data_IF_215767657285
#
_entry.id   IF_215767657285
#
_cell.length_a   1.000
_cell.length_b   1.000
_cell.length_c   1.000
_cell.angle_alpha   90.00
_cell.angle_beta   90.00
_cell.angle_gamma   90.00
#
_symmetry.space_group_name_H-M   'P 1'
#
loop_
_entity.id
_entity.type
_entity.pdbx_description
1 polymer ?
#
# COMPACT_ATOMS: atom_id res chain seq x y z
N UNK A 1 -8.27 -27.94 -30.72
CA UNK A 1 -8.22 -27.16 -31.39
C UNK A 1 -6.94 -26.35 -31.53
N UNK A 2 -6.15 -26.45 -30.00
CA UNK A 2 -4.38 -25.74 -30.14
C UNK A 2 -3.35 -27.14 -30.81
N UNK A 3 -3.73 -28.47 -30.58
CA UNK A 3 -3.45 -29.80 -30.89
C UNK A 3 -2.83 -29.31 -32.66
N UNK A 4 -4.04 -29.04 -33.32
CA UNK A 4 -4.29 -29.16 -34.57
C UNK A 4 -4.16 -27.52 -34.95
N UNK A 5 -3.41 -26.66 -34.34
CA UNK A 5 -2.84 -24.71 -34.66
C UNK A 5 -3.62 -23.96 -35.35
N UNK A 6 -5.74 -24.47 -35.11
CA UNK A 6 -6.84 -23.45 -35.31
C UNK A 6 -7.13 -23.08 -34.22
N UNK A 7 -6.47 -23.04 -33.01
CA UNK A 7 -7.33 -22.26 -31.92
C UNK A 7 -6.56 -22.18 -30.87
N UNK A 8 -6.68 -20.93 -29.87
CA UNK A 8 -5.66 -21.05 -28.49
C UNK A 8 -7.22 -21.06 -27.20
N UNK A 9 -6.54 -21.71 -26.30
CA UNK A 9 -7.34 -21.12 -25.24
C UNK A 9 -6.81 -20.18 -24.58
N UNK A 10 -8.10 -18.80 -24.34
CA UNK A 10 -7.51 -17.88 -23.85
C UNK A 10 -8.72 -17.73 -22.52
N UNK A 11 -7.94 -17.90 -21.30
CA UNK A 11 -8.82 -17.18 -19.98
C UNK A 11 -8.78 -15.90 -19.97
N UNK A 12 -10.38 -15.42 -19.80
CA UNK A 12 -10.74 -13.85 -19.24
C UNK A 12 -11.43 -13.74 -18.10
N UNK A 13 -10.46 -12.50 -17.53
CA UNK A 13 -11.52 -12.30 -15.90
C UNK A 13 -12.16 -11.30 -15.98
N UNK A 14 -13.43 -11.42 -15.44
CA UNK A 14 -14.53 -9.68 -15.43
C UNK A 14 -13.91 -9.45 -14.01
N UNK A 15 -12.40 -9.12 -13.57
CA UNK A 15 -12.57 -8.17 -12.54
C UNK A 15 -12.59 -6.98 -12.38
N UNK A 16 -12.72 -6.21 -11.63
CA UNK A 16 -12.18 -4.38 -11.96
C UNK A 16 -10.84 -4.66 -11.13
N UNK A 17 -10.05 -4.04 -11.47
CA UNK A 17 -8.84 -3.39 -10.99
C UNK A 17 -9.43 -2.74 -9.91
N UNK A 18 -8.06 -3.40 -8.18
CA UNK A 18 -8.47 -2.91 -6.94
C UNK A 18 -7.42 -1.67 -7.03
N UNK A 19 -8.24 -0.74 -6.75
CA UNK A 19 -7.50 0.66 -7.22
C UNK A 19 -7.37 1.08 -5.09
N UNK A 20 -6.25 0.63 -4.60
CA UNK A 20 -5.99 1.24 -3.32
C UNK A 20 -5.26 2.29 -3.09
N UNK A 21 -4.95 3.36 -4.19
CA UNK A 21 -4.40 4.91 -4.01
C UNK A 21 -5.81 5.57 -4.67
N UNK A 22 -5.22 6.79 -3.76
CA UNK A 22 -6.61 8.12 -4.49
C UNK A 22 -6.24 9.17 -4.58
N UNK A 23 -7.32 10.22 -5.45
CA UNK A 23 -6.64 11.56 -5.14
C UNK A 23 -7.29 12.16 -4.16
N UNK A 24 -6.28 12.28 -3.02
CA UNK A 24 -6.84 12.84 -1.45
C UNK A 24 -5.43 13.11 -0.89
N UNK A 25 -5.63 14.45 -0.12
CA UNK A 25 -4.27 14.69 0.44
C UNK A 25 -4.53 13.46 2.04
N UNK A 26 -5.48 13.44 2.50
CA UNK A 26 -5.33 12.84 3.69
C UNK A 26 -5.06 11.16 3.62
N UNK A 27 -3.71 11.00 3.33
CA UNK A 27 -3.06 9.05 3.62
C UNK A 27 -1.93 8.71 3.60
N UNK A 28 -1.40 7.54 3.52
CA UNK A 28 0.02 7.68 3.62
C UNK A 28 0.40 7.75 1.97
N UNK A 29 1.53 8.63 1.83
CA UNK A 29 1.98 9.06 0.74
C UNK A 29 2.79 7.80 0.04
N UNK A 30 2.75 7.88 -1.52
CA UNK A 30 3.57 6.67 -2.13
C UNK A 30 5.06 7.72 -2.38
N UNK A 31 6.19 6.80 -1.92
CA UNK A 31 6.73 6.94 -2.10
C UNK A 31 7.85 6.85 -3.98
N UNK A 32 7.11 7.41 -4.63
CA UNK A 32 7.28 7.25 -5.98
C UNK A 32 8.10 8.62 -6.57
N UNK A 33 8.66 8.93 -7.24
CA UNK A 33 9.39 10.18 -8.27
C UNK A 33 8.85 9.58 -9.45
N UNK A 34 8.18 10.44 -10.88
CA UNK A 34 7.98 10.32 -11.54
C UNK A 34 9.03 11.71 -12.56
N UNK A 35 9.87 10.90 -13.14
CA UNK A 35 10.51 11.64 -13.91
C UNK A 35 10.33 12.17 -15.26
N UNK A 36 10.51 13.16 -16.02
CA UNK A 36 10.61 13.87 -17.11
C UNK A 36 11.05 13.12 -18.45
N UNK A 37 11.85 12.27 -18.29
CA UNK A 37 12.89 11.31 -18.99
C UNK A 37 11.52 9.69 -19.19
N UNK A 38 10.79 10.05 -18.46
CA UNK A 38 9.78 8.79 -18.22
C UNK A 38 10.04 7.76 -17.26
N UNK A 39 10.61 7.74 -16.92
CA UNK A 39 11.33 6.84 -15.69
C UNK A 39 10.32 7.49 -14.52
N UNK A 40 10.32 6.00 -13.39
CA UNK A 40 10.14 6.28 -12.27
C UNK A 40 10.86 5.78 -11.27
N UNK A 41 11.06 6.37 -10.12
CA UNK A 41 12.27 5.37 -8.82
C UNK A 41 12.08 6.25 -7.78
N UNK A 42 12.33 4.71 -6.54
CA UNK A 42 11.80 5.05 -5.14
C UNK A 42 11.90 6.35 -4.55
N UNK A 43 11.47 6.95 -3.80
CA UNK A 43 12.14 8.42 -3.13
C UNK A 43 13.29 7.54 -2.27
N UNK A 44 14.94 8.69 -2.44
CA UNK A 44 15.53 7.81 -1.84
C UNK A 44 15.90 7.20 -0.13
N UNK A 45 16.19 6.21 0.33
CA UNK A 45 15.91 5.45 1.96
C UNK A 45 16.03 6.60 3.12
N UNK A 46 17.33 7.56 2.81
CA UNK A 46 17.23 8.84 3.64
C UNK A 46 16.36 9.85 3.53
N UNK A 47 15.44 9.78 2.91
CA UNK A 47 14.39 11.10 2.54
C UNK A 47 13.16 10.26 3.52
N UNK A 48 13.46 9.34 3.24
CA UNK A 48 12.03 8.36 4.53
C UNK A 48 12.55 8.82 5.95
N UNK A 49 11.19 8.84 6.54
CA UNK A 49 9.68 8.45 6.20
C UNK A 49 9.45 9.76 5.27
N UNK A 50 8.71 9.48 4.00
CA UNK A 50 8.39 10.22 3.00
C UNK A 50 7.35 11.39 4.19
N UNK A 51 7.10 12.25 3.84
CA UNK A 51 6.11 13.22 5.28
C UNK A 51 5.44 14.52 4.53
N UNK A 52 3.71 14.00 4.26
CA UNK A 52 2.84 15.04 3.51
C UNK A 52 2.71 16.54 4.03
N UNK A 53 3.06 17.36 3.05
CA UNK A 53 3.28 18.69 3.77
C UNK A 53 2.23 19.50 4.64
N UNK A 54 2.56 20.28 5.32
CA UNK A 54 1.53 21.01 6.18
C UNK A 54 0.77 21.84 5.10
N UNK A 55 -0.39 22.08 5.00
CA UNK A 55 -1.17 23.37 4.49
C UNK A 55 -2.70 23.47 4.94
N UNK A 56 -2.97 24.87 5.20
CA UNK A 56 -4.36 25.36 4.85
C UNK A 56 -4.78 25.06 4.04
N UNK A 57 -4.35 24.92 2.98
CA UNK A 57 -5.02 25.16 1.21
C UNK A 57 -5.24 23.74 0.63
N UNK A 58 -6.31 22.46 0.90
CA UNK A 58 -6.60 21.69 0.33
C UNK A 58 -7.80 21.74 -0.74
N UNK A 59 -7.38 22.29 -2.06
CA UNK A 59 -8.57 22.39 -2.68
C UNK A 59 -8.00 21.97 -3.46
N UNK A 60 -9.38 20.86 -4.17
CA UNK A 60 -9.63 20.29 -5.81
C UNK A 60 -8.32 20.91 -6.81
N UNK A 61 -6.94 20.18 -6.98
CA UNK A 61 -6.97 20.86 -8.40
C UNK A 61 -7.20 21.31 -9.41
N UNK A 62 -8.56 21.31 -9.79
CA UNK A 62 -9.64 21.27 -11.31
C UNK A 62 -8.82 20.33 -12.12
N UNK A 63 -7.99 19.65 -12.04
CA UNK A 63 -7.49 18.19 -13.51
C UNK A 63 -7.56 17.41 -12.75
N UNK A 64 -8.36 16.54 -12.05
CA UNK A 64 -8.07 15.60 -11.02
C UNK A 64 -7.58 14.75 -10.72
N UNK A 65 -6.05 15.61 -10.42
CA UNK A 65 -4.98 15.03 -9.40
C UNK A 65 -5.59 15.38 -8.14
N UNK A 66 -4.58 14.99 -7.27
CA UNK A 66 -5.21 15.16 -6.05
C UNK A 66 -4.52 16.83 -5.76
N UNK A 67 -4.80 16.92 -4.37
CA UNK A 67 -4.49 18.64 -3.72
C UNK A 67 -3.31 18.69 -3.45
N UNK A 68 -2.61 17.42 -3.59
CA UNK A 68 -1.26 17.11 -3.49
C UNK A 68 -0.21 18.21 -4.58
N UNK A 69 -1.02 17.91 -5.65
CA UNK A 69 -0.81 18.61 -6.94
C UNK A 69 -0.44 20.05 -7.05
N UNK A 70 -1.15 21.04 -6.35
CA UNK A 70 -1.48 22.35 -6.04
C UNK A 70 0.06 22.57 -5.23
N UNK A 71 1.19 22.18 -4.16
CA UNK A 71 2.05 22.07 -3.42
C UNK A 71 3.31 21.63 -4.13
N UNK A 72 3.65 23.36 -5.42
CA UNK A 72 5.37 22.79 -6.53
C UNK A 72 6.25 22.47 -5.49
N UNK A 73 6.03 23.15 -4.21
CA UNK A 73 7.30 23.45 -2.95
C UNK A 73 7.54 21.74 -2.57
N UNK A 74 6.89 20.76 -2.21
CA UNK A 74 6.75 19.14 -2.27
C UNK A 74 6.72 18.85 -3.03
N UNK A 75 6.05 18.89 -4.58
CA UNK A 75 5.81 18.42 -5.94
C UNK A 75 7.45 18.00 -6.29
N UNK A 76 7.84 19.26 -6.68
CA UNK A 76 8.81 19.32 -7.95
C UNK A 76 10.25 18.93 -7.01
N UNK A 77 10.79 18.17 -7.77
CA UNK A 77 12.31 17.44 -7.28
C UNK A 77 13.40 17.69 -8.48
N UNK A 78 14.55 17.67 -8.53
CA UNK A 78 15.47 17.66 -9.48
C UNK A 78 16.43 16.62 -8.83
N UNK A 79 16.95 15.78 -9.99
CA UNK A 79 17.63 14.69 -9.87
C UNK A 79 19.07 15.17 -10.14
N UNK A 80 20.10 14.66 -9.59
CA UNK A 80 21.54 15.27 -9.36
C UNK A 80 21.75 15.40 -10.67
N UNK A 81 21.52 14.26 -11.99
CA UNK A 81 21.72 14.77 -13.30
C UNK A 81 21.26 15.69 -14.15
N UNK A 82 20.20 16.58 -13.38
CA UNK A 82 19.89 17.70 -14.05
C UNK A 82 18.27 17.64 -14.26
N UNK A 83 18.04 16.08 -14.44
CA UNK A 83 16.73 16.05 -14.82
C UNK A 83 15.42 16.00 -14.14
N UNK A 84 14.35 16.67 -14.84
CA UNK A 84 13.20 17.14 -12.98
C UNK A 84 12.22 16.32 -12.98
N UNK A 85 11.71 15.91 -12.05
CA UNK A 85 10.93 15.39 -11.51
C UNK A 85 9.37 16.10 -10.70
N UNK A 86 8.32 14.77 -10.48
CA UNK A 86 7.45 14.64 -9.67
C UNK A 86 7.02 13.50 -9.05
N UNK A 87 6.89 14.18 -7.37
CA UNK A 87 6.29 13.13 -6.72
C UNK A 87 5.18 12.75 -6.50
N UNK A 88 4.92 11.14 -6.69
CA UNK A 88 3.48 10.37 -6.97
C UNK A 88 2.40 11.61 -5.80
N UNK A 89 1.66 12.07 -6.29
CA UNK A 89 0.50 13.01 -5.69
C UNK A 89 -1.19 11.80 -4.68
N UNK A 90 -0.84 10.97 -5.51
CA UNK A 90 -2.25 10.03 -4.98
C UNK A 90 -1.75 9.19 -3.38
N UNK A 91 -2.46 9.30 -2.64
CA UNK A 91 -2.09 8.73 -1.37
C UNK A 91 -2.27 7.38 -1.03
N UNK A 92 -2.42 6.75 -0.07
CA UNK A 92 -2.89 5.36 -0.02
C UNK A 92 -4.28 5.34 1.12
N UNK A 93 -5.16 5.95 1.10
CA UNK A 93 -5.84 6.68 2.37
C UNK A 93 -6.46 5.18 3.01
N UNK A 94 -7.48 4.92 4.14
CA UNK A 94 -8.18 4.20 5.05
C UNK A 94 -7.08 3.03 5.02
N UNK A 95 -7.64 1.68 4.74
CA UNK A 95 -7.20 0.84 5.39
C UNK A 95 -5.56 0.50 4.86
N UNK A 96 -5.18 1.15 4.43
CA UNK A 96 -3.65 0.80 4.22
C UNK A 96 -2.60 0.84 5.05
N UNK A 97 -3.09 1.91 5.87
CA UNK A 97 -2.24 2.42 7.20
C UNK A 97 -2.48 1.39 8.39
N UNK A 98 -3.87 1.23 8.49
CA UNK A 98 -4.06 0.33 9.22
C UNK A 98 -4.18 -1.84 8.83
N UNK A 99 -3.49 -2.09 7.71
CA UNK A 99 -3.78 -3.12 6.99
C UNK A 99 -2.60 -3.66 7.84
N UNK A 100 -1.37 -3.21 8.50
CA UNK A 100 0.06 -3.94 9.31
C UNK A 100 -0.26 -3.97 10.73
N UNK A 101 -1.23 -3.37 11.19
CA UNK A 101 -0.67 -2.81 12.61
C UNK A 101 -1.16 -4.44 13.36
N UNK A 102 -1.22 -5.53 13.59
CA UNK A 102 -1.32 -6.58 13.91
C UNK A 102 0.57 -7.55 13.43
N UNK A 103 1.31 -6.40 13.31
CA UNK A 103 2.50 -7.11 13.17
C UNK A 103 3.19 -6.49 14.08
N UNK A 104 3.18 -5.06 13.72
CA UNK A 104 3.86 -3.72 14.45
C UNK A 104 3.48 -3.75 15.72
N UNK A 105 2.02 -4.38 16.51
CA UNK A 105 1.61 -5.06 17.49
C UNK A 105 2.99 -6.40 18.11
N UNK A 106 3.31 -7.02 17.37
CA UNK A 106 4.06 -7.71 18.26
C UNK A 106 5.53 -7.00 19.01
N UNK A 107 5.60 -5.75 18.17
CA UNK A 107 7.16 -5.30 18.89
C UNK A 107 7.18 -3.95 18.24
N UNK A 108 6.02 -3.47 19.01
CA UNK A 108 5.85 -2.11 19.09
C UNK A 108 7.33 -0.93 18.64
N UNK A 109 8.07 -1.01 19.88
CA UNK A 109 9.43 -0.43 20.20
C UNK A 109 10.67 -0.53 19.51
N UNK A 110 9.95 -0.93 18.00
CA UNK A 110 11.34 -1.92 17.51
C UNK A 110 11.78 -0.61 16.28
N UNK A 111 12.47 0.46 16.68
CA UNK A 111 13.14 1.07 15.88
C UNK A 111 13.78 0.83 14.31
N UNK A 112 14.30 -0.43 14.38
CA UNK A 112 15.16 -0.92 13.30
C UNK A 112 14.18 -1.58 12.09
N UNK A 113 13.26 -2.80 12.45
CA UNK A 113 12.45 -3.52 11.81
C UNK A 113 11.21 -3.32 11.89
N UNK A 114 10.41 -3.41 11.34
CA UNK A 114 8.71 -4.38 11.15
C UNK A 114 8.71 -4.88 12.71
N UNK A 115 9.44 -5.95 12.56
CA UNK A 115 9.34 -6.31 13.98
C UNK A 115 10.21 -7.53 13.98
N UNK A 116 10.99 -8.09 15.19
CA UNK A 116 11.82 -8.79 15.65
C UNK A 116 11.33 -10.02 14.78
N UNK A 117 12.31 -11.33 14.15
CA UNK A 117 11.60 -12.37 13.35
C UNK A 117 11.56 -13.20 14.24
N UNK A 118 12.11 -13.57 15.85
CA UNK A 118 11.33 -14.85 16.59
C UNK A 118 10.38 -14.17 17.13
N UNK A 119 9.82 -13.14 17.32
CA UNK A 119 8.90 -12.77 17.66
C UNK A 119 7.61 -12.52 16.85
N UNK A 120 7.91 -12.38 15.51
CA UNK A 120 7.12 -12.89 14.11
C UNK A 120 6.67 -14.02 14.27
N UNK A 121 7.96 -14.67 14.34
CA UNK A 121 7.28 -16.68 14.10
C UNK A 121 6.88 -17.31 15.29
N UNK A 122 6.99 -16.36 16.77
CA UNK A 122 6.04 -16.49 17.64
C UNK A 122 4.69 -16.72 18.01
N UNK A 123 3.98 -15.75 17.38
CA UNK A 123 3.17 -15.25 17.16
C UNK A 123 2.24 -14.80 16.12
N UNK A 124 2.72 -15.64 14.69
CA UNK A 124 1.70 -15.59 13.62
C UNK A 124 1.40 -16.79 13.11
N UNK A 125 0.73 -17.08 12.44
CA UNK A 125 -0.35 -16.35 12.15
C UNK A 125 -1.23 -16.19 13.38
N UNK A 126 -1.84 -15.24 12.97
CA UNK A 126 -2.77 -14.34 14.20
C UNK A 126 -3.95 -15.65 14.47
N UNK A 127 -4.08 -16.26 15.66
CA UNK A 127 -5.18 -17.28 15.44
C UNK A 127 -6.73 -16.67 15.81
N UNK A 128 -7.06 -15.54 15.77
CA UNK A 128 -8.61 -15.11 15.59
C UNK A 128 -8.53 -13.73 15.43
N UNK A 129 -9.04 -13.31 14.72
CA UNK A 129 -9.62 -12.29 13.61
C UNK A 129 -11.28 -12.31 14.53
N UNK A 130 -11.30 -11.23 15.34
CA UNK A 130 -12.70 -11.03 15.24
C UNK A 130 -13.42 -9.56 14.94
N UNK A 131 -14.44 -9.60 14.27
CA UNK A 131 -14.82 -8.36 13.43
C UNK A 131 -15.96 -8.34 12.69
N UNK A 132 -16.57 -6.98 12.55
CA UNK A 132 -17.55 -6.87 11.19
C UNK A 132 -17.34 -7.90 9.40
N UNK A 133 -18.58 -8.37 9.65
CA UNK A 133 -18.30 -9.45 8.27
C UNK A 133 -18.26 -7.99 7.23
N UNK A 134 -17.98 -6.40 7.24
CA UNK A 134 -17.90 -5.62 6.12
C UNK A 134 -16.28 -5.66 5.91
N UNK A 135 -15.77 -5.91 7.10
CA UNK A 135 -13.90 -6.18 6.76
C UNK A 135 -13.46 -7.38 5.88
N UNK A 136 -14.13 -8.03 5.60
CA UNK A 136 -14.22 -9.07 4.50
C UNK A 136 -13.63 -8.34 3.11
N UNK A 137 -14.05 -7.10 2.80
CA UNK A 137 -14.02 -6.11 1.62
C UNK A 137 -12.75 -5.16 1.79
N UNK A 138 -13.03 -5.14 3.11
CA UNK A 138 -12.01 -3.54 3.92
C UNK A 138 -10.24 -4.01 4.56
N UNK A 139 -10.71 -4.10 6.01
CA UNK A 139 -9.54 -4.53 6.40
C UNK A 139 -9.10 -5.63 6.00
N UNK A 140 -9.39 -6.58 5.55
CA UNK A 140 -9.04 -8.15 5.51
C UNK A 140 -8.30 -8.52 4.71
N UNK A 141 -8.93 -7.56 3.24
CA UNK A 141 -8.19 -7.39 2.04
C UNK A 141 -6.97 -7.00 1.74
N UNK A 142 -6.95 -5.63 2.44
CA UNK A 142 -5.71 -4.80 2.50
C UNK A 142 -5.00 -5.60 3.57
N UNK A 143 -4.97 -5.94 4.77
CA UNK A 143 -4.07 -6.68 5.31
C UNK A 143 -3.36 -8.28 4.93
N UNK A 144 -4.39 -8.96 4.36
CA UNK A 144 -4.16 -10.41 2.82
C UNK A 144 -3.29 -9.84 1.99
N UNK A 145 -3.10 -8.69 1.59
CA UNK A 145 -2.20 -8.48 0.20
C UNK A 145 -0.85 -8.29 0.90
N UNK A 146 -0.94 -7.29 2.09
CA UNK A 146 0.50 -6.67 2.09
C UNK A 146 0.97 -8.07 2.63
N UNK A 147 0.09 -8.77 3.79
CA UNK A 147 0.94 -9.92 4.67
C UNK A 147 1.58 -11.15 3.65
N UNK A 148 0.79 -10.78 2.17
CA UNK A 148 1.69 -12.15 1.34
C UNK A 148 2.36 -11.37 0.23
N UNK A 149 2.46 -10.02 -0.05
CA UNK A 149 3.68 -9.00 -0.16
C UNK A 149 5.15 -9.13 0.83
N UNK A 150 4.55 -9.17 2.19
CA UNK A 150 5.49 -9.17 2.88
C UNK A 150 6.61 -10.20 3.18
N UNK A 151 5.89 -11.57 2.89
CA UNK A 151 5.74 -12.99 2.98
C UNK A 151 6.74 -12.97 2.15
N UNK A 152 6.34 -13.16 0.62
CA UNK A 152 7.66 -12.61 -0.63
C UNK A 152 8.61 -12.28 -0.58
N UNK A 153 8.78 -11.36 0.41
CA UNK A 153 9.96 -10.26 0.47
C UNK A 153 10.56 -11.52 1.72
N UNK A 154 9.74 -12.41 2.04
CA UNK A 154 10.46 -13.30 3.85
C UNK A 154 10.93 -12.38 5.21
N UNK A 155 9.82 -11.02 4.78
CA UNK A 155 9.77 -10.29 6.10
C UNK A 155 8.83 -11.04 6.87
N UNK A 156 7.81 -11.97 6.64
CA UNK A 156 6.33 -12.94 7.30
C UNK A 156 7.08 -14.09 7.38
N UNK A 157 7.02 -14.81 8.41
CA UNK A 157 6.77 -16.18 8.21
C UNK A 157 5.99 -17.31 7.30
N UNK A 158 4.90 -16.52 7.41
CA UNK A 158 3.28 -17.26 7.04
C UNK A 158 2.80 -16.63 5.87
N UNK A 159 2.00 -17.56 5.34
CA UNK A 159 1.38 -17.13 3.90
C UNK A 159 0.14 -16.12 4.28
N UNK A 160 -0.35 -16.75 5.37
CA UNK A 160 -1.88 -15.89 5.62
C UNK A 160 -1.55 -15.08 6.95
N UNK A 161 -2.41 -14.29 7.22
CA UNK A 161 -2.18 -13.35 8.52
C UNK A 161 -2.89 -13.98 9.52
N UNK A 162 -4.17 -14.45 9.06
CA UNK A 162 -4.91 -15.03 10.46
C UNK A 162 -5.42 -16.28 9.79
N UNK A 163 -5.57 -17.57 11.16
CA UNK A 163 -6.11 -18.73 10.98
C UNK A 163 -7.59 -18.96 11.06
N UNK A 164 -8.21 -17.90 12.11
CA UNK A 164 -10.13 -17.64 12.01
C UNK A 164 -10.80 -16.46 11.89
N UNK A 165 -11.70 -16.01 11.22
CA UNK A 165 -12.19 -15.25 10.79
C UNK A 165 -13.17 -15.81 11.84
N UNK A 166 -13.69 -14.69 13.07
CA UNK A 166 -15.15 -14.78 13.57
C UNK A 166 -16.26 -13.15 13.69
N UNK A 167 -16.90 -13.42 12.84
CA UNK A 167 -17.66 -12.11 12.49
C UNK A 167 -19.13 -12.50 13.77
N UNK A 168 -18.82 -11.16 14.46
CA UNK A 168 -20.61 -10.84 15.44
C UNK A 168 -21.20 -10.51 14.28
N UNK A 169 -22.46 -11.10 14.59
CA UNK A 169 -23.68 -10.30 13.61
C UNK A 169 -23.98 -8.94 14.16
N UNK A 170 -24.81 -8.12 13.25
CA UNK A 170 -24.88 -6.59 13.21
C UNK A 170 -26.32 -6.43 13.95
N UNK A 171 -26.27 -5.79 14.89
CA UNK A 171 -27.07 -5.22 15.64
C UNK A 171 -28.26 -4.17 15.09
#
# INVERSE_FOLDING_TARGET
LEENGVGQEKISYRLRDWLFSRQRYWGEPIPIIHWEDGTSTAVPENELPLVLPKTSDIKPSGTGESPLANLTDWLEVVREDGVKGRRETNTMPQWAGSSWYYLRYIDPHNDEKLADEELLKAWLPVDIYIGGAEHAVLHLLYARFWHKFLYDLGVVPTKEPFQKLFNQGMI
#
